data_IF_347133559934
#
_entry.id   IF_347133559934
#
_cell.length_a   1.000
_cell.length_b   1.000
_cell.length_c   1.000
_cell.angle_alpha   90.00
_cell.angle_beta   90.00
_cell.angle_gamma   90.00
#
_symmetry.space_group_name_H-M   'P 1'
#
loop_
_entity.id
_entity.type
_entity.pdbx_description
1 polymer ?
#
# COMPACT_ATOMS: atom_id res chain seq x y z
N UNK A 1 -26.14 48.59 22.32
CA UNK A 1 -25.57 47.24 22.13
C UNK A 1 -26.05 46.49 20.90
N UNK A 2 -24.81 47.14 20.04
CA UNK A 2 -24.97 46.68 18.74
C UNK A 2 -23.50 46.55 18.19
N UNK A 3 -22.31 46.26 19.28
CA UNK A 3 -21.04 46.28 18.55
C UNK A 3 -20.67 44.48 18.82
N UNK A 4 -20.77 43.59 20.01
CA UNK A 4 -20.77 42.63 20.49
C UNK A 4 -21.15 41.38 19.43
N UNK A 5 -21.66 41.44 18.95
CA UNK A 5 -22.86 40.27 17.35
C UNK A 5 -21.54 40.46 16.23
N UNK A 6 -20.98 41.55 16.12
CA UNK A 6 -19.66 41.80 14.59
C UNK A 6 -18.93 40.78 14.92
N UNK A 7 -18.36 41.09 15.54
CA UNK A 7 -17.09 40.16 15.87
C UNK A 7 -17.05 38.56 16.62
N UNK A 8 -18.85 38.41 16.86
CA UNK A 8 -18.63 36.69 16.71
C UNK A 8 -19.01 36.03 15.76
N UNK A 9 -19.83 37.24 14.62
CA UNK A 9 -19.49 36.85 13.14
C UNK A 9 -18.32 36.44 12.46
N UNK A 10 -17.82 37.91 12.82
CA UNK A 10 -16.23 37.60 12.07
C UNK A 10 -15.34 36.33 12.30
N UNK A 11 -15.21 36.01 14.36
CA UNK A 11 -14.50 35.35 14.40
C UNK A 11 -15.11 33.59 13.89
N UNK A 12 -16.55 33.20 13.71
CA UNK A 12 -17.14 32.08 13.20
C UNK A 12 -16.89 31.67 11.72
N UNK A 13 -16.60 32.76 11.24
CA UNK A 13 -16.10 32.72 9.41
C UNK A 13 -14.44 32.51 9.18
N UNK A 14 -13.86 32.95 10.37
CA UNK A 14 -12.64 32.50 9.68
C UNK A 14 -11.87 31.06 10.58
N UNK A 15 -12.76 30.65 11.46
CA UNK A 15 -13.06 29.58 12.33
C UNK A 15 -13.10 28.16 11.04
N UNK A 16 -14.41 28.31 10.45
CA UNK A 16 -14.81 27.52 9.34
C UNK A 16 -13.95 27.59 8.02
N UNK A 17 -13.19 28.89 7.73
CA UNK A 17 -12.23 28.94 6.54
C UNK A 17 -10.92 27.93 7.14
N UNK A 18 -10.10 27.78 8.05
CA UNK A 18 -9.34 27.11 8.40
C UNK A 18 -9.73 25.23 8.52
N UNK A 19 -11.22 25.71 8.65
CA UNK A 19 -11.31 24.42 8.85
C UNK A 19 -11.53 23.09 7.83
N UNK A 20 -12.05 24.22 6.56
CA UNK A 20 -12.62 24.12 5.46
C UNK A 20 -11.08 23.38 4.29
N UNK A 21 -10.13 24.83 4.57
CA UNK A 21 -8.88 24.59 4.45
C UNK A 21 -8.04 23.22 4.60
N UNK A 22 -7.87 22.85 5.81
CA UNK A 22 -7.81 21.58 6.64
C UNK A 22 -7.92 20.29 5.72
N UNK A 23 -9.55 20.57 5.97
CA UNK A 23 -9.99 19.45 4.79
C UNK A 23 -9.21 18.88 3.66
N UNK A 24 -9.65 20.14 2.74
CA UNK A 24 -8.67 19.94 1.56
C UNK A 24 -7.20 19.73 1.51
N UNK A 25 -6.72 20.35 2.18
CA UNK A 25 -4.94 19.94 2.34
C UNK A 25 -4.95 18.46 2.70
N UNK A 26 -5.83 17.68 3.60
CA UNK A 26 -5.59 16.58 3.70
C UNK A 26 -6.37 15.61 2.64
N UNK A 27 -7.11 16.28 1.63
CA UNK A 27 -7.47 15.17 0.80
C UNK A 27 -6.57 15.52 -1.04
N UNK A 28 -5.21 15.56 -0.60
CA UNK A 28 -4.37 15.72 -1.68
C UNK A 28 -3.72 14.24 -1.49
N UNK A 29 -4.55 13.42 -2.66
CA UNK A 29 -3.97 12.38 -3.23
C UNK A 29 -2.35 12.11 -2.50
N UNK A 30 -2.03 11.25 -1.54
CA UNK A 30 -0.23 11.33 -1.08
C UNK A 30 -0.03 10.12 -2.53
N UNK A 31 0.92 10.87 -2.92
CA UNK A 31 1.36 9.94 -4.55
C UNK A 31 2.07 8.66 -3.78
N UNK A 32 1.81 7.27 -4.31
CA UNK A 32 2.03 6.19 -3.55
C UNK A 32 3.76 6.23 -4.25
N UNK A 33 4.14 5.61 -2.83
CA UNK A 33 5.92 6.05 -2.03
C UNK A 33 6.52 4.15 -2.80
N UNK A 34 5.88 3.69 -3.64
CA UNK A 34 6.53 2.52 -3.79
C UNK A 34 7.74 1.63 -3.81
N UNK A 35 8.34 2.72 -5.48
CA UNK A 35 9.55 2.55 -5.48
C UNK A 35 10.33 2.87 -4.34
N UNK A 36 10.35 4.05 -3.54
CA UNK A 36 10.94 3.96 -2.59
C UNK A 36 10.52 3.46 -1.35
N UNK A 37 9.81 2.46 -1.00
CA UNK A 37 9.62 2.01 0.35
C UNK A 37 10.17 0.66 -0.31
N UNK A 38 10.42 0.38 -1.44
CA UNK A 38 11.31 -1.04 -2.12
C UNK A 38 12.44 -1.13 -2.30
N UNK A 39 12.89 0.14 -1.92
CA UNK A 39 14.26 0.67 -2.16
C UNK A 39 15.18 0.49 -3.50
N UNK A 40 13.93 0.59 -4.84
CA UNK A 40 14.23 0.22 -6.23
C UNK A 40 14.78 -1.02 -6.67
N UNK A 41 14.11 -2.14 -5.35
CA UNK A 41 14.78 -3.67 -5.68
C UNK A 41 14.03 -4.01 -7.10
N UNK A 42 12.66 -3.73 -6.70
CA UNK A 42 12.37 -4.47 -7.78
C UNK A 42 12.04 -3.86 -9.11
N UNK A 43 12.77 -2.56 -9.96
CA UNK A 43 13.03 -2.31 -11.18
C UNK A 43 12.97 -2.81 -12.14
N UNK A 44 13.76 -4.31 -12.07
CA UNK A 44 13.63 -5.30 -12.79
C UNK A 44 12.82 -6.89 -12.46
N UNK A 45 12.16 -7.39 -13.18
CA UNK A 45 11.27 -8.39 -12.84
C UNK A 45 12.41 -9.51 -11.60
N UNK A 46 11.40 -9.66 -10.22
CA UNK A 46 12.05 -10.20 -9.72
C UNK A 46 11.05 -11.48 -9.23
N UNK A 47 11.73 -12.74 -9.12
CA UNK A 47 10.76 -14.08 -8.65
C UNK A 47 10.30 -13.85 -6.96
N UNK A 48 9.05 -14.29 -6.88
CA UNK A 48 8.96 -14.28 -5.69
C UNK A 48 8.80 -15.60 -5.17
N UNK A 49 9.19 -16.12 -4.84
CA UNK A 49 8.69 -17.98 -4.25
C UNK A 49 7.55 -18.13 -3.09
N UNK A 50 6.67 -19.15 -3.43
CA UNK A 50 5.42 -19.11 -2.38
C UNK A 50 5.90 -19.46 -1.16
N UNK A 51 5.38 -19.21 -0.17
CA UNK A 51 5.77 -20.05 1.39
C UNK A 51 5.21 -21.37 1.55
N UNK A 52 3.93 -22.02 0.43
CA UNK A 52 3.55 -23.22 1.03
C UNK A 52 4.08 -24.02 -0.75
N UNK A 53 3.69 -25.14 -0.50
CA UNK A 53 3.97 -26.26 -1.52
C UNK A 53 2.95 -25.98 -2.99
N UNK A 54 1.92 -25.28 -2.79
CA UNK A 54 0.89 -25.48 -3.68
C UNK A 54 0.54 -24.19 -4.72
N UNK A 55 1.67 -23.28 -4.03
CA UNK A 55 0.69 -22.17 -5.15
C UNK A 55 2.00 -21.84 -6.14
N UNK A 56 1.73 -20.95 -7.55
CA UNK A 56 2.74 -20.91 -8.28
C UNK A 56 4.05 -19.66 -7.43
N UNK A 57 4.78 -19.38 -8.17
CA UNK A 57 5.76 -18.39 -8.04
C UNK A 57 4.96 -16.93 -8.60
N UNK A 58 5.23 -15.19 -8.12
CA UNK A 58 4.69 -14.57 -8.80
C UNK A 58 5.98 -13.93 -9.30
N UNK A 59 6.00 -13.13 -10.65
CA UNK A 59 7.45 -12.43 -10.95
C UNK A 59 6.50 -11.10 -10.97
N UNK A 60 7.40 -10.24 -10.52
CA UNK A 60 7.45 -9.13 -9.85
C UNK A 60 7.88 -7.80 -10.43
N UNK A 61 7.42 -6.63 -10.86
CA UNK A 61 8.26 -5.51 -11.33
C UNK A 61 7.40 -4.48 -10.75
N UNK A 62 8.15 -3.18 -10.36
CA UNK A 62 7.67 -1.80 -9.90
C UNK A 62 8.43 -1.41 -11.21
N UNK A 63 7.72 -0.98 -12.14
CA UNK A 63 8.06 0.00 -13.33
C UNK A 63 7.88 1.96 -12.81
N UNK A 64 7.62 2.11 -11.71
CA UNK A 64 7.37 3.14 -11.48
C UNK A 64 6.08 3.31 -9.88
N UNK A 65 5.98 4.22 -9.33
CA UNK A 65 5.32 4.78 -8.13
C UNK A 65 3.79 4.22 -8.68
N UNK A 66 3.54 4.64 -9.58
CA UNK A 66 1.98 4.36 -10.05
C UNK A 66 1.57 2.55 -10.78
N UNK A 67 2.89 2.35 -11.16
CA UNK A 67 2.97 1.16 -11.98
C UNK A 67 3.45 -0.35 -11.33
N UNK A 68 2.91 -1.32 -11.34
CA UNK A 68 3.07 -2.80 -10.97
C UNK A 68 3.04 -3.45 -12.01
N UNK A 69 3.84 -4.92 -12.18
CA UNK A 69 3.06 -5.14 -12.93
C UNK A 69 3.57 -6.84 -12.20
N UNK A 70 2.76 -7.71 -12.75
CA UNK A 70 2.72 -8.87 -11.47
C UNK A 70 2.01 -10.40 -12.65
N UNK A 71 2.99 -10.94 -12.76
CA UNK A 71 3.19 -12.57 -13.64
C UNK A 71 2.78 -11.81 -15.55
N UNK A 72 3.59 -10.69 -15.68
CA UNK A 72 3.63 -9.76 -16.78
C UNK A 72 2.71 -8.81 -16.72
N UNK A 73 1.67 -8.89 -16.42
CA UNK A 73 0.08 -8.02 -16.55
C UNK A 73 0.42 -6.90 -15.47
N UNK A 74 0.41 -5.52 -16.18
CA UNK A 74 0.41 -4.18 -15.36
C UNK A 74 -0.50 -3.86 -14.91
N UNK A 75 -0.53 -3.50 -13.83
CA UNK A 75 -1.93 -2.80 -13.37
C UNK A 75 -1.14 -1.51 -12.45
N UNK A 76 -2.48 -0.46 -12.50
CA UNK A 76 -2.05 0.59 -11.72
C UNK A 76 -1.99 0.59 -10.57
N UNK A 77 -1.42 1.26 -9.52
CA UNK A 77 -0.80 1.70 -8.13
C UNK A 77 -2.09 2.64 -8.00
N UNK A 78 -2.74 2.46 -7.23
CA UNK A 78 -3.64 3.55 -6.82
C UNK A 78 -3.71 3.87 -5.53
N UNK A 79 -3.17 3.34 -3.95
CA UNK A 79 -2.15 4.26 -3.18
C UNK A 79 -1.91 3.13 -2.85
N UNK A 80 -1.39 3.42 -1.60
CA UNK A 80 0.07 2.77 -0.61
C UNK A 80 -0.41 3.52 0.47
N UNK A 81 -0.79 2.66 1.83
CA UNK A 81 -0.65 2.78 3.21
C UNK A 81 0.49 1.84 4.32
N UNK A 82 0.31 2.45 5.44
CA UNK A 82 1.22 1.75 6.38
C UNK A 82 0.19 0.49 6.71
N UNK A 83 0.45 -0.75 6.65
CA UNK A 83 -0.57 -1.56 6.99
C UNK A 83 0.20 -2.63 8.26
N UNK A 84 -0.48 -3.28 8.96
CA UNK A 84 0.15 -4.15 9.93
C UNK A 84 0.57 -5.74 9.11
N UNK A 85 1.86 -6.18 9.04
CA UNK A 85 1.86 -7.30 8.53
C UNK A 85 1.04 -8.74 8.55
N UNK A 86 0.78 -9.19 7.74
CA UNK A 86 -0.10 -10.27 7.59
C UNK A 86 0.98 -11.56 7.68
N UNK A 87 0.69 -12.53 8.53
CA UNK A 87 1.29 -13.47 8.31
C UNK A 87 0.51 -15.07 7.67
N UNK A 88 1.25 -15.48 7.12
CA UNK A 88 0.46 -16.84 7.01
C UNK A 88 1.18 -17.76 7.28
N UNK A 89 0.54 -19.07 7.67
CA UNK A 89 1.10 -20.51 7.88
C UNK A 89 1.54 -20.87 6.69
N UNK A 90 3.22 -21.31 7.02
CA UNK A 90 3.67 -22.27 5.75
C UNK A 90 5.33 -21.83 6.09
N UNK A 91 5.91 -21.77 5.15
CA UNK A 91 7.84 -21.80 5.02
C UNK A 91 8.11 -20.58 5.64
N UNK A 92 7.27 -19.74 5.50
CA UNK A 92 7.71 -18.20 6.40
C UNK A 92 7.59 -17.58 7.40
N UNK A 93 7.19 -18.96 8.39
CA UNK A 93 6.17 -18.32 9.56
C UNK A 93 6.84 -17.67 10.67
N UNK A 94 8.01 -18.18 10.44
CA UNK A 94 9.10 -17.35 11.46
C UNK A 94 10.00 -16.29 10.66
N UNK A 95 9.40 -16.18 9.60
CA UNK A 95 9.85 -14.86 8.91
C UNK A 95 9.65 -13.51 9.97
N UNK A 96 10.29 -12.52 10.30
CA UNK A 96 10.31 -11.38 11.29
C UNK A 96 9.66 -10.19 10.38
N UNK A 97 8.58 -9.72 9.87
CA UNK A 97 8.07 -9.53 8.92
C UNK A 97 7.79 -7.65 9.73
N UNK A 98 8.35 -6.88 9.31
CA UNK A 98 8.33 -5.10 9.22
C UNK A 98 7.91 -4.03 8.08
N UNK A 99 7.64 -3.08 9.27
CA UNK A 99 7.49 -1.89 8.15
C UNK A 99 6.21 -2.23 6.89
N UNK A 100 5.31 -2.80 7.50
CA UNK A 100 4.50 -3.16 6.34
C UNK A 100 3.71 -2.10 5.66
N UNK A 101 3.03 -2.19 4.44
CA UNK A 101 2.31 -1.42 3.63
C UNK A 101 0.99 -2.35 3.00
N UNK A 102 -0.01 -1.74 3.04
CA UNK A 102 -1.33 -2.45 2.23
C UNK A 102 -0.69 -1.55 0.91
N UNK A 103 -0.62 -2.42 -0.72
CA UNK A 103 -0.87 -1.95 -1.68
C UNK A 103 -1.90 -2.03 -2.43
N UNK A 104 -3.02 -0.89 -2.84
CA UNK A 104 -4.05 -1.46 -3.76
C UNK A 104 -3.23 -0.71 -5.55
N UNK A 105 -4.35 -1.70 -6.31
CA UNK A 105 -3.86 -1.33 -7.69
C UNK A 105 -5.18 -1.38 -8.02
N UNK A 106 -5.28 -1.33 -9.99
CA UNK A 106 -6.16 -1.35 -10.41
C UNK A 106 -7.08 -3.00 -10.44
N UNK A 107 -6.59 -3.72 -10.22
CA UNK A 107 -6.92 -5.01 -10.21
C UNK A 107 -6.70 -6.17 -8.64
N UNK A 108 -5.81 -5.54 -8.18
CA UNK A 108 -5.39 -6.44 -6.90
C UNK A 108 -5.30 -5.38 -5.86
N UNK A 109 -5.18 -6.46 -4.76
CA UNK A 109 -4.41 -5.33 -3.48
C UNK A 109 -3.81 -6.52 -2.80
N UNK A 110 -2.73 -6.40 -1.72
CA UNK A 110 -1.87 -6.90 -1.48
C UNK A 110 -1.46 -6.34 -0.51
N UNK A 111 -0.35 -6.66 0.78
CA UNK A 111 0.41 -6.28 1.37
C UNK A 111 1.92 -6.80 1.16
N UNK A 112 2.63 -5.52 0.88
CA UNK A 112 4.29 -5.93 1.15
C UNK A 112 5.13 -5.49 1.96
N UNK A 113 5.67 -6.10 3.01
CA UNK A 113 6.17 -6.27 4.28
C UNK A 113 7.78 -6.57 3.90
N UNK A 114 8.67 -5.88 4.84
CA UNK A 114 10.04 -6.15 4.37
C UNK A 114 10.44 -7.09 5.85
N UNK A 115 11.63 -7.97 5.42
CA UNK A 115 12.00 -8.87 6.67
C UNK A 115 13.73 -8.52 6.89
N UNK A 116 14.35 -9.06 7.69
CA UNK A 116 16.00 -8.77 7.57
C UNK A 116 16.81 -9.71 6.63
N UNK A 117 15.79 -10.52 5.59
CA UNK A 117 16.79 -10.54 4.43
C UNK A 117 16.00 -10.46 2.93
N UNK A 118 14.70 -10.10 3.09
CA UNK A 118 14.27 -9.41 1.55
C UNK A 118 12.81 -8.72 2.24
N UNK A 119 11.76 -9.32 1.63
CA UNK A 119 10.37 -8.51 1.48
C UNK A 119 9.73 -9.70 1.34
N UNK A 120 8.52 -10.12 1.66
CA UNK A 120 7.09 -10.76 1.75
C UNK A 120 6.03 -10.14 1.04
N UNK A 121 5.18 -10.83 -0.03
CA UNK A 121 3.89 -10.44 -0.24
C UNK A 121 2.84 -11.73 0.33
N UNK A 122 1.75 -10.98 0.75
CA UNK A 122 0.67 -11.46 1.22
C UNK A 122 -0.68 -11.06 1.08
N UNK A 123 -1.78 -11.66 1.25
CA UNK A 123 -3.16 -11.46 1.46
C UNK A 123 -3.54 -10.92 0.56
N UNK A 124 -2.91 -11.24 -1.14
CA UNK A 124 -3.13 -10.97 -2.33
C UNK A 124 -4.67 -11.46 -2.82
N UNK A 125 -5.46 -10.22 -3.12
CA UNK A 125 -6.60 -10.39 -3.20
C UNK A 125 -6.84 -9.47 -4.60
N UNK A 126 -8.27 -10.21 -5.37
CA UNK A 126 -8.61 -9.62 -6.83
C UNK A 126 -9.51 -9.38 -6.85
N UNK A 127 -9.75 -7.53 -7.02
CA UNK A 127 -10.46 -6.95 -6.59
C UNK A 127 -12.02 -6.42 -7.65
N UNK A 128 -12.38 -7.48 -8.06
CA UNK A 128 -13.48 -7.16 -9.21
C UNK A 128 -14.36 -8.47 -8.21
N UNK A 129 -13.89 -9.87 -7.94
CA UNK A 129 -14.39 -10.67 -7.32
C UNK A 129 -14.51 -11.46 -6.24
N UNK A 130 -13.42 -10.19 -5.42
CA UNK A 130 -12.79 -10.51 -3.90
C UNK A 130 -12.21 -12.06 -3.37
N UNK A 131 -11.70 -12.32 -4.78
CA UNK A 131 -11.23 -13.59 -4.56
C UNK A 131 -9.74 -13.93 -4.32
N UNK A 132 -9.43 -14.48 -3.23
CA UNK A 132 -8.38 -14.21 -2.12
C UNK A 132 -7.24 -15.32 -3.16
N UNK A 133 -6.16 -14.94 -3.29
CA UNK A 133 -5.05 -16.53 -3.85
C UNK A 133 -4.42 -17.04 -2.86
N UNK A 134 -4.73 -16.17 -1.37
CA UNK A 134 -4.36 -16.93 -0.24
C UNK A 134 -2.59 -17.25 -0.04
N UNK A 135 -1.89 -17.40 0.84
CA UNK A 135 -0.52 -17.89 1.05
C UNK A 135 0.06 -16.31 1.08
N UNK A 136 1.65 -16.60 1.04
CA UNK A 136 2.43 -15.68 1.53
C UNK A 136 3.32 -15.86 0.14
N UNK A 137 4.24 -15.02 -0.45
CA UNK A 137 5.39 -15.12 -0.99
C UNK A 137 6.60 -14.60 -0.50
N UNK A 138 7.60 -15.29 -0.89
CA UNK A 138 9.17 -14.29 0.19
C UNK A 138 9.89 -13.92 -1.69
N UNK A 139 10.33 -12.75 -1.37
CA UNK A 139 11.25 -12.65 -2.44
C UNK A 139 13.34 -12.10 -1.26
N UNK A 140 14.02 -13.26 -1.50
CA UNK A 140 15.30 -12.67 -0.69
C UNK A 140 16.28 -11.78 -1.62
N UNK A 141 16.30 -10.77 -0.79
CA UNK A 141 17.99 -10.36 -1.37
C UNK A 141 19.15 -10.34 -1.63
#
# INVERSE_FOLDING_TARGET
>A
MKSKIRYVLSGFVVICAFAGVYKILNNVPVKPDLLDFTGNTFKKTSLFLPCDKSSPSLNIKIADNEKIVINGIASKVTFVEKADPVKSPGFCDDLDLNNSRLVHTASYSMVISETKTGYTLSNFKHLADDESLGGMWFYQK
#
